data_IF_179073715618
#
_entry.id   IF_179073715618
#
_cell.length_a   1.000
_cell.length_b   1.000
_cell.length_c   1.000
_cell.angle_alpha   90.00
_cell.angle_beta   90.00
_cell.angle_gamma   90.00
#
_symmetry.space_group_name_H-M   'P 1'
#
loop_
_entity.id
_entity.type
_entity.pdbx_description
1 polymer ?
#
# COMPACT_ATOMS: atom_id res chain seq x y z
N UNK A 1 -7.30 0.52 13.75
CA UNK A 1 -8.17 1.49 14.18
C UNK A 1 -7.78 2.67 13.89
N UNK A 2 -8.24 3.83 13.09
CA UNK A 2 -7.19 5.14 12.64
C UNK A 2 -8.57 5.34 11.96
N UNK A 3 -8.76 6.33 13.34
CA UNK A 3 -9.99 7.92 13.49
C UNK A 3 -9.00 8.83 13.40
N UNK A 4 -9.84 10.04 12.99
CA UNK A 4 -9.53 11.19 13.10
C UNK A 4 -8.57 11.85 14.61
N UNK A 5 -9.97 11.59 15.84
CA UNK A 5 -9.03 11.48 17.09
C UNK A 5 -7.83 10.73 17.20
N UNK A 6 -8.01 9.88 17.01
CA UNK A 6 -6.92 8.98 17.21
C UNK A 6 -5.75 9.34 16.87
N UNK A 7 -5.26 10.11 15.88
CA UNK A 7 -4.04 10.42 15.08
C UNK A 7 -3.60 12.62 15.42
N UNK A 8 -4.65 12.64 16.47
CA UNK A 8 -4.52 14.02 16.97
C UNK A 8 -3.24 14.70 17.57
N UNK A 9 -2.46 14.01 18.44
CA UNK A 9 -1.36 14.02 18.83
C UNK A 9 -0.22 14.23 17.92
N UNK A 10 -0.07 13.09 16.98
CA UNK A 10 0.52 12.94 15.54
C UNK A 10 0.52 14.10 14.80
N UNK A 11 -0.51 14.78 14.76
CA UNK A 11 -0.90 15.59 13.73
C UNK A 11 -0.37 17.20 14.25
N UNK A 12 -0.48 17.29 15.36
CA UNK A 12 -0.14 18.52 16.61
C UNK A 12 1.66 18.70 16.93
N UNK A 13 2.10 17.36 16.61
CA UNK A 13 3.81 17.00 16.81
C UNK A 13 4.14 17.78 15.29
N UNK A 14 3.36 18.38 14.54
CA UNK A 14 4.37 18.83 12.77
C UNK A 14 4.74 19.98 13.42
N UNK A 15 5.51 20.55 13.15
CA UNK A 15 6.33 22.02 13.13
C UNK A 15 6.55 22.81 11.77
N UNK A 16 5.58 21.81 10.68
CA UNK A 16 5.38 22.67 9.31
C UNK A 16 6.79 22.99 8.57
N UNK A 17 7.86 22.39 8.79
CA UNK A 17 9.12 22.86 8.49
C UNK A 17 9.75 22.26 7.15
N UNK A 18 8.27 21.35 6.69
CA UNK A 18 8.76 21.43 5.07
C UNK A 18 9.29 20.34 4.37
N UNK A 19 10.73 19.59 5.33
CA UNK A 19 11.55 18.91 4.73
C UNK A 19 11.20 17.53 4.39
N UNK A 20 9.98 17.36 4.93
CA UNK A 20 9.21 15.99 3.92
C UNK A 20 8.51 16.34 2.19
N UNK A 21 8.63 17.40 1.94
CA UNK A 21 8.69 17.87 0.29
C UNK A 21 9.09 16.90 -0.42
N UNK A 22 10.46 17.23 0.01
CA UNK A 22 11.18 16.70 -1.69
C UNK A 22 11.48 15.39 -1.15
N UNK A 23 10.91 14.55 -0.75
CA UNK A 23 11.35 12.75 -0.50
C UNK A 23 9.39 12.34 -1.32
N UNK A 24 8.49 13.18 -1.06
CA UNK A 24 7.42 12.92 -1.59
C UNK A 24 7.03 13.04 -3.59
N UNK A 25 6.73 11.83 -3.86
CA UNK A 25 6.59 11.71 -5.11
C UNK A 25 5.70 12.42 -5.76
N UNK A 26 4.58 11.89 -5.07
CA UNK A 26 3.43 12.80 -5.42
C UNK A 26 3.26 14.35 -5.77
N UNK A 27 3.70 14.93 -4.50
CA UNK A 27 4.14 16.56 -4.53
C UNK A 27 5.40 16.52 -5.68
N UNK A 28 6.10 16.11 -5.75
CA UNK A 28 7.01 16.18 -6.87
C UNK A 28 6.47 16.45 -8.58
N UNK A 29 5.12 15.32 -8.53
CA UNK A 29 4.73 15.13 -9.86
C UNK A 29 4.00 16.30 -9.95
N UNK A 30 3.32 16.70 -8.80
CA UNK A 30 1.81 17.56 -8.96
C UNK A 30 2.11 19.52 -8.51
N UNK A 31 3.70 19.19 -7.67
CA UNK A 31 4.02 21.00 -7.17
C UNK A 31 2.87 21.58 -6.66
N UNK A 32 1.45 21.13 -6.13
CA UNK A 32 0.17 21.69 -5.55
C UNK A 32 0.73 21.19 -3.97
N UNK A 33 0.79 22.24 -2.92
CA UNK A 33 0.54 22.07 -1.48
C UNK A 33 -0.13 21.05 -0.95
N UNK A 34 -1.11 21.54 -1.52
CA UNK A 34 -2.19 20.39 -0.88
C UNK A 34 -1.73 18.82 -0.81
N UNK A 35 -1.37 18.53 -1.90
CA UNK A 35 -0.77 16.92 -1.53
C UNK A 35 0.69 16.40 -1.52
N UNK A 36 1.00 17.35 -0.95
CA UNK A 36 2.62 17.79 0.01
C UNK A 36 2.28 16.57 1.43
N UNK A 37 2.74 16.11 1.48
CA UNK A 37 3.12 15.20 2.73
C UNK A 37 2.25 16.60 4.06
N UNK A 38 3.28 17.57 4.19
CA UNK A 38 2.94 18.72 5.25
C UNK A 38 1.68 19.15 4.71
N UNK A 39 1.07 19.35 3.71
CA UNK A 39 -0.03 20.32 3.27
C UNK A 39 -1.26 19.36 3.85
N UNK A 40 -1.05 18.05 3.80
CA UNK A 40 -2.03 16.48 3.88
C UNK A 40 -1.98 16.97 5.54
N UNK A 41 -0.73 17.05 6.44
CA UNK A 41 -0.64 17.07 7.69
C UNK A 41 -1.95 18.46 8.34
N UNK A 42 -1.58 19.77 7.65
CA UNK A 42 -1.78 20.50 7.81
C UNK A 42 -3.53 20.41 7.23
N UNK A 43 -4.21 19.87 6.28
CA UNK A 43 -5.39 19.37 6.38
C UNK A 43 -6.33 18.77 7.51
N UNK A 44 -5.51 17.73 8.09
CA UNK A 44 -6.25 17.06 8.96
C UNK A 44 -6.13 17.80 10.12
N UNK A 45 -5.20 18.85 10.80
CA UNK A 45 -5.38 19.88 11.34
C UNK A 45 -6.44 20.78 11.40
N UNK A 46 -6.59 20.89 10.27
CA UNK A 46 -7.71 21.86 9.96
C UNK A 46 -9.49 20.97 10.50
N UNK A 47 -9.20 19.67 10.03
CA UNK A 47 -10.71 18.83 10.19
C UNK A 47 -10.61 18.72 11.95
N UNK A 48 -9.42 18.39 12.44
CA UNK A 48 -9.65 18.02 13.81
C UNK A 48 -9.72 19.17 14.86
N UNK A 49 -9.40 20.51 14.13
CA UNK A 49 -9.66 21.65 14.85
C UNK A 49 -11.12 22.23 14.47
N UNK A 50 -11.67 21.78 13.90
CA UNK A 50 -12.90 21.95 13.10
C UNK A 50 -13.11 23.63 12.59
N UNK A 51 -11.90 23.79 11.46
CA UNK A 51 -11.67 24.79 11.20
C UNK A 51 -11.69 24.62 9.17
N UNK A 52 -11.87 23.28 9.20
CA UNK A 52 -11.51 23.06 7.69
C UNK A 52 -12.94 22.41 7.25
N UNK A 53 -14.12 22.56 5.87
CA UNK A 53 -14.72 22.00 5.72
C UNK A 53 -14.22 20.65 4.63
N UNK A 54 -14.39 19.36 4.55
CA UNK A 54 -13.60 18.96 3.76
C UNK A 54 -14.45 19.51 2.18
N UNK A 55 -14.09 19.82 1.16
CA UNK A 55 -13.96 19.91 -0.26
C UNK A 55 -13.73 18.42 -1.02
N UNK A 56 -14.35 18.29 -2.79
CA UNK A 56 -14.10 17.44 -3.48
C UNK A 56 -12.41 17.27 -3.45
N UNK A 57 -11.55 18.54 -4.05
CA UNK A 57 -10.59 18.61 -4.05
C UNK A 57 -9.77 18.75 -2.87
N UNK A 58 -10.23 18.36 -1.54
CA UNK A 58 -9.52 18.05 -0.29
C UNK A 58 -9.47 16.53 0.14
N UNK A 59 -10.42 15.44 -0.84
CA UNK A 59 -10.07 14.59 -0.95
C UNK A 59 -9.83 13.87 -1.66
N UNK A 60 -9.51 14.40 -2.92
CA UNK A 60 -8.84 14.11 -3.94
C UNK A 60 -6.98 14.11 -3.31
N UNK A 61 -6.49 15.32 -2.79
CA UNK A 61 -5.64 15.30 -2.31
C UNK A 61 -5.16 14.24 -1.46
N UNK A 62 -5.66 14.00 -0.25
CA UNK A 62 -5.80 12.73 0.30
C UNK A 62 -5.35 11.59 -0.37
N UNK A 63 -6.39 11.42 -1.25
CA UNK A 63 -6.81 10.05 -1.78
C UNK A 63 -4.98 9.83 -2.86
N UNK A 64 -4.88 10.99 -3.37
CA UNK A 64 -3.54 10.95 -3.92
C UNK A 64 -2.03 10.56 -3.35
N UNK A 65 -2.17 10.77 -1.93
CA UNK A 65 -1.32 10.19 -1.29
C UNK A 65 -0.85 8.40 -1.81
N UNK A 66 0.06 8.45 -1.74
CA UNK A 66 1.15 6.98 -2.35
C UNK A 66 1.16 5.64 -1.12
N UNK A 67 0.94 6.40 0.02
CA UNK A 67 1.62 5.69 1.14
C UNK A 67 2.76 4.73 1.64
N UNK A 68 3.82 5.88 1.07
CA UNK A 68 4.98 5.35 0.55
C UNK A 68 5.80 5.32 1.84
N UNK A 69 5.87 6.80 2.69
CA UNK A 69 6.48 6.70 4.24
C UNK A 69 7.67 6.69 3.47
N UNK A 70 8.18 7.86 2.49
CA UNK A 70 8.99 8.58 2.54
C UNK A 70 9.55 9.95 3.18
N UNK A 71 7.99 10.59 3.38
CA UNK A 71 8.29 12.03 4.22
C UNK A 71 7.72 11.74 5.46
N UNK A 72 7.71 10.34 6.09
CA UNK A 72 8.41 9.79 7.78
C UNK A 72 9.79 9.89 7.80
N UNK A 73 10.16 9.11 7.08
CA UNK A 73 12.11 8.82 7.18
C UNK A 73 12.59 10.33 6.80
N UNK A 74 12.47 11.13 6.48
CA UNK A 74 12.74 12.09 5.90
C UNK A 74 12.35 13.39 6.88
N UNK A 75 11.26 13.16 7.93
CA UNK A 75 10.79 13.80 8.99
C UNK A 75 11.76 14.09 10.51
N UNK A 76 12.14 15.30 10.69
CA UNK A 76 13.01 15.43 11.69
C UNK A 76 12.15 15.45 12.90
N UNK A 77 11.05 15.79 12.72
CA UNK A 77 10.07 15.75 14.06
C UNK A 77 9.35 14.24 14.05
N UNK A 78 10.04 12.96 13.37
CA UNK A 78 9.45 11.64 13.31
C UNK A 78 7.95 11.88 13.27
N UNK A 79 6.79 12.58 12.56
CA UNK A 79 5.85 12.56 12.22
C UNK A 79 5.23 11.31 11.18
N UNK A 80 4.42 10.77 11.84
CA UNK A 80 3.54 8.97 11.10
C UNK A 80 2.63 10.06 10.19
N UNK A 81 3.08 10.17 9.39
CA UNK A 81 2.20 11.01 8.01
C UNK A 81 0.89 9.89 7.55
N UNK A 82 1.65 8.44 7.24
CA UNK A 82 0.86 7.58 6.72
C UNK A 82 -0.43 7.48 7.71
N UNK A 83 -0.34 7.23 9.31
CA UNK A 83 -1.45 7.62 9.95
C UNK A 83 -2.42 8.34 9.88
N UNK A 84 -1.83 9.21 9.80
CA UNK A 84 -2.58 10.61 9.50
C UNK A 84 -3.38 11.11 8.29
N UNK A 85 -2.46 10.54 7.02
CA UNK A 85 -3.27 10.10 5.82
C UNK A 85 -4.64 8.74 5.88
N UNK A 86 -4.38 7.77 6.51
CA UNK A 86 -5.46 6.58 7.06
C UNK A 86 -6.45 6.69 7.01
N UNK A 87 -6.35 8.18 8.60
CA UNK A 87 -7.34 8.46 9.60
C UNK A 87 -8.62 9.40 8.43
N UNK A 88 -7.76 10.31 7.85
CA UNK A 88 -8.27 10.99 6.71
C UNK A 88 -9.55 10.46 5.68
N UNK A 89 -8.61 9.33 5.22
CA UNK A 89 -9.24 8.56 4.16
C UNK A 89 -10.46 7.54 5.17
N UNK A 90 -10.69 7.30 6.22
CA UNK A 90 -11.56 6.64 6.91
C UNK A 90 -12.33 6.98 7.18
N UNK A 91 -12.39 8.66 7.68
CA UNK A 91 -12.95 9.81 7.82
C UNK A 91 -14.14 10.20 6.23
N UNK A 92 -13.32 10.29 5.64
CA UNK A 92 -14.08 9.99 4.07
C UNK A 92 -15.02 9.32 3.75
N UNK A 93 -14.73 8.21 4.03
CA UNK A 93 -15.52 6.95 3.81
C UNK A 93 -16.67 6.94 4.94
N UNK A 94 -16.39 7.78 5.83
CA UNK A 94 -17.58 7.58 6.87
C UNK A 94 -18.71 8.93 6.78
N UNK A 95 -18.05 10.24 6.40
CA UNK A 95 -18.48 11.48 5.62
C UNK A 95 -19.56 11.61 5.19
N UNK A 96 -19.89 10.88 4.50
CA UNK A 96 -21.07 10.63 3.53
C UNK A 96 -20.96 11.16 1.93
N UNK A 97 -19.05 11.26 1.65
CA UNK A 97 -18.78 12.18 0.48
C UNK A 97 -18.68 11.47 -0.59
N UNK A 98 -18.97 12.14 -1.57
CA UNK A 98 -18.88 11.50 -2.87
C UNK A 98 -17.13 10.83 -3.40
N UNK A 99 -17.08 9.74 -3.20
CA UNK A 99 -15.27 9.09 -3.96
C UNK A 99 -15.58 9.24 -4.91
N UNK A 100 -14.49 9.61 -5.62
CA UNK A 100 -14.16 9.65 -6.89
C UNK A 100 -14.10 8.02 -7.86
N UNK A 101 -14.72 8.25 -8.48
CA UNK A 101 -15.23 6.77 -9.62
C UNK A 101 -13.94 5.49 -9.63
N UNK A 102 -12.74 6.06 -9.64
CA UNK A 102 -12.05 5.14 -9.57
C UNK A 102 -11.75 4.53 -8.04
N UNK A 103 -11.88 5.24 -7.25
CA UNK A 103 -11.88 5.02 -5.73
C UNK A 103 -13.52 4.06 -5.70
N UNK A 104 -14.02 4.41 -6.00
CA UNK A 104 -15.88 3.96 -5.40
C UNK A 104 -15.90 2.18 -5.91
N UNK A 105 -15.55 1.92 -6.76
CA UNK A 105 -15.14 0.74 -7.53
C UNK A 105 -14.42 -0.47 -6.67
N UNK A 106 -14.01 0.16 -6.47
CA UNK A 106 -12.81 -0.77 -4.92
C UNK A 106 -13.37 -0.68 -3.69
N UNK A 107 -13.69 0.47 -3.21
CA UNK A 107 -14.67 0.10 -1.90
C UNK A 107 -16.13 -0.74 -1.82
N UNK A 108 -16.69 -0.42 -3.29
CA UNK A 108 -18.11 -1.66 -3.73
C UNK A 108 -17.47 -3.08 -3.60
N UNK A 109 -16.76 -3.35 -4.17
CA UNK A 109 -16.24 -4.34 -4.70
C UNK A 109 -15.45 -5.17 -3.16
N UNK A 110 -14.65 -4.22 -2.70
CA UNK A 110 -14.46 -4.79 -1.19
C UNK A 110 -15.24 -5.27 -0.03
N UNK A 111 -16.75 -4.32 -0.37
CA UNK A 111 -17.81 -4.67 0.93
C UNK A 111 -18.46 -5.67 0.24
N UNK A 112 -18.80 -5.61 -0.99
CA UNK A 112 -19.28 -6.75 -1.32
C UNK A 112 -19.12 -7.99 -1.51
N UNK A 113 -17.83 -8.52 -1.74
CA UNK A 113 -17.30 -9.41 -1.66
C UNK A 113 -16.82 -9.98 -0.54
N UNK A 114 -17.20 -11.73 -0.60
CA UNK A 114 -17.61 -12.22 0.69
C UNK A 114 -16.27 -13.07 1.24
N UNK A 115 -15.71 -12.68 2.90
CA UNK A 115 -14.60 -13.10 3.49
C UNK A 115 -14.62 -14.95 3.32
N UNK A 116 -13.44 -15.16 3.20
CA UNK A 116 -13.57 -16.91 2.82
C UNK A 116 -13.64 -17.24 4.33
N UNK A 117 -13.98 -18.66 4.44
CA UNK A 117 -13.96 -19.85 5.23
C UNK A 117 -12.55 -20.24 4.83
N UNK A 118 -11.59 -20.24 6.17
CA UNK A 118 -10.11 -20.61 5.73
C UNK A 118 -9.18 -21.19 6.99
N UNK A 119 -8.86 -22.64 6.36
CA UNK A 119 -7.66 -23.15 7.17
C UNK A 119 -6.26 -23.63 6.44
N UNK A 120 -5.18 -23.89 7.40
CA UNK A 120 -4.19 -24.31 7.16
C UNK A 120 -3.22 -22.70 6.31
N UNK A 121 -2.53 -22.62 4.97
CA UNK A 121 -2.15 -21.81 4.13
C UNK A 121 -2.93 -22.12 3.08
N UNK A 122 -3.69 -20.47 3.08
CA UNK A 122 -4.77 -19.87 2.33
C UNK A 122 -3.42 -18.47 1.37
N UNK A 123 -3.89 -18.44 -0.05
CA UNK A 123 -3.25 -17.62 -0.70
C UNK A 123 -4.67 -16.43 -1.08
N UNK A 124 -4.24 -15.47 -0.65
CA UNK A 124 -5.33 -14.14 -1.36
C UNK A 124 -5.11 -13.29 -2.20
N UNK A 125 -5.85 -13.17 -3.30
CA UNK A 125 -5.38 -11.96 -4.28
C UNK A 125 -4.93 -10.82 -3.16
N UNK A 126 -3.88 -10.21 -4.53
CA UNK A 126 -3.67 -8.76 -4.36
C UNK A 126 -4.75 -8.11 -5.28
N UNK A 127 -4.65 -7.01 -5.95
CA UNK A 127 -5.78 -5.69 -6.64
C UNK A 127 -5.56 -6.68 -7.97
N UNK A 128 -4.60 -7.01 -8.37
CA UNK A 128 -4.14 -8.20 -9.89
C UNK A 128 -3.95 -8.64 -9.91
N UNK A 129 -4.34 -9.99 -8.73
CA UNK A 129 -4.76 -11.32 -8.87
C UNK A 129 -4.29 -12.40 -9.39
N UNK A 130 -2.67 -12.30 -8.90
CA UNK A 130 -1.94 -13.56 -9.68
C UNK A 130 -1.53 -14.70 -8.43
N UNK A 131 -3.03 -14.73 -8.05
CA UNK A 131 -3.16 -15.89 -6.64
C UNK A 131 -2.70 -18.12 -7.17
N UNK A 132 -3.18 -18.03 -8.36
CA UNK A 132 -2.31 -19.11 -9.01
C UNK A 132 -0.73 -19.51 -8.96
N UNK A 133 -0.42 -18.27 -9.79
CA UNK A 133 1.34 -18.47 -9.41
C UNK A 133 1.91 -18.21 -8.26
N UNK A 134 1.21 -17.70 -7.48
CA UNK A 134 1.61 -18.11 -5.84
C UNK A 134 1.55 -19.78 -5.39
N UNK A 135 0.07 -19.71 -5.61
CA UNK A 135 0.17 -21.32 -4.95
C UNK A 135 1.24 -22.68 -5.59
N UNK A 136 1.27 -22.05 -7.57
CA UNK A 136 2.10 -23.05 -7.60
C UNK A 136 3.67 -23.51 -6.84
N UNK A 137 4.13 -21.32 -7.27
CA UNK A 137 5.38 -21.98 -6.67
C UNK A 137 5.32 -21.62 -4.94
N UNK A 138 4.43 -21.92 -4.25
CA UNK A 138 4.54 -22.58 -2.53
C UNK A 138 4.30 -24.12 -3.09
N UNK A 139 3.56 -24.73 -3.69
CA UNK A 139 3.81 -26.06 -3.90
C UNK A 139 5.06 -27.03 -4.52
N UNK A 140 5.58 -26.60 -5.57
CA UNK A 140 6.87 -26.39 -5.64
C UNK A 140 7.77 -26.52 -4.48
N UNK A 141 7.78 -25.98 -3.31
CA UNK A 141 8.66 -25.78 -2.23
C UNK A 141 8.07 -26.89 -0.66
N UNK A 142 6.92 -27.48 -1.34
CA UNK A 142 6.20 -28.62 -0.63
C UNK A 142 5.36 -27.85 0.37
N UNK A 143 4.67 -26.55 0.31
CA UNK A 143 4.21 -26.32 0.84
C UNK A 143 2.22 -25.76 0.35
N UNK A 144 1.91 -26.99 0.74
CA UNK A 144 0.06 -26.81 0.72
C UNK A 144 -0.49 -25.75 0.91
N UNK A 145 -0.97 -25.50 -0.39
CA UNK A 145 -1.94 -23.49 -0.36
C UNK A 145 -2.95 -23.88 -1.66
N UNK A 146 -3.80 -23.35 -1.06
CA UNK A 146 -5.23 -22.93 -1.39
C UNK A 146 -5.53 -21.48 -2.29
N UNK A 147 -6.22 -20.77 -2.93
CA UNK A 147 -6.75 -20.04 -3.65
C UNK A 147 -7.90 -19.69 -2.91
N UNK A 148 -7.57 -18.48 -2.20
CA UNK A 148 -8.87 -18.09 -1.98
C UNK A 148 -9.59 -16.83 -2.47
N UNK A 149 -10.80 -16.57 -2.49
CA UNK A 149 -11.59 -15.10 -2.54
C UNK A 149 -11.50 -14.22 -1.56
N UNK A 150 -10.71 -13.31 -1.91
CA UNK A 150 -11.08 -12.53 -0.68
C UNK A 150 -11.14 -10.69 -1.18
N UNK A 151 -12.49 -9.94 -0.49
CA UNK A 151 -11.50 -7.92 -0.63
C UNK A 151 -10.58 -7.78 -1.04
N UNK A 152 -9.99 -6.81 -1.59
CA UNK A 152 -9.19 -6.25 -1.43
C UNK A 152 -9.31 -4.97 -0.33
N UNK A 153 -8.92 -5.20 1.03
CA UNK A 153 -8.89 -4.31 1.60
C UNK A 153 -7.97 -3.02 2.01
N UNK A 154 -6.61 -3.65 1.62
CA UNK A 154 -5.72 -2.65 1.52
C UNK A 154 -5.82 -1.49 0.41
N UNK A 155 -6.44 -1.53 -0.59
CA UNK A 155 -6.62 -0.44 -1.64
C UNK A 155 -7.28 0.57 -1.43
N UNK A 156 -6.91 1.08 -0.51
CA UNK A 156 -7.18 2.56 0.20
C UNK A 156 -6.39 2.92 1.29
N UNK A 157 -6.13 1.82 2.04
CA UNK A 157 -5.43 1.53 3.59
C UNK A 157 -6.77 1.97 4.40
N UNK A 158 -7.67 1.68 4.12
CA UNK A 158 -9.20 2.42 4.87
C UNK A 158 -9.90 1.03 5.11
N UNK A 159 -9.18 0.13 5.70
CA UNK A 159 -9.96 -0.87 6.16
C UNK A 159 -9.76 -0.67 8.01
N UNK A 160 -9.35 0.19 8.15
CA UNK A 160 -10.03 1.07 9.44
C UNK A 160 -11.41 1.74 9.79
N UNK A 161 -11.77 1.81 8.57
CA UNK A 161 -12.95 2.97 8.69
C UNK A 161 -14.20 2.77 9.67
N UNK A 162 -15.11 2.86 9.87
CA UNK A 162 -16.54 2.70 10.51
C UNK A 162 -17.27 2.24 9.44
N UNK A 163 -17.04 2.15 8.63
CA UNK A 163 -17.83 1.43 7.22
C UNK A 163 -17.50 0.05 7.05
N UNK A 164 -15.99 -0.61 7.09
CA UNK A 164 -15.44 -1.72 7.26
C UNK A 164 -14.90 -2.53 8.12
N UNK A 165 -15.17 -1.81 9.33
CA UNK A 165 -15.31 -2.31 10.83
C UNK A 165 -16.14 -3.91 10.64
N UNK A 166 -17.09 -4.00 10.26
CA UNK A 166 -17.32 -5.51 10.41
C UNK A 166 -17.13 -6.39 9.11
N UNK A 167 -16.19 -6.06 8.47
CA UNK A 167 -15.25 -6.85 7.46
C UNK A 167 -14.01 -7.41 8.22
N UNK A 168 -13.77 -6.42 9.16
CA UNK A 168 -12.40 -6.59 9.86
C UNK A 168 -12.46 -7.71 10.66
N UNK A 169 -13.60 -7.83 11.68
CA UNK A 169 -14.21 -8.85 12.41
C UNK A 169 -14.60 -9.94 11.82
N UNK A 170 -14.99 -10.11 11.01
CA UNK A 170 -15.18 -11.29 9.97
C UNK A 170 -14.17 -12.25 9.29
N UNK A 171 -13.26 -11.62 9.04
CA UNK A 171 -11.69 -11.72 8.88
C UNK A 171 -10.87 -12.53 9.84
N UNK A 172 -10.78 -12.00 11.31
CA UNK A 172 -10.46 -12.60 12.14
C UNK A 172 -11.06 -14.08 12.59
N UNK A 173 -12.50 -14.08 12.32
CA UNK A 173 -12.89 -15.21 12.85
C UNK A 173 -13.12 -16.16 12.14
N UNK A 174 -13.21 -15.80 10.53
CA UNK A 174 -13.07 -17.03 9.59
C UNK A 174 -12.00 -17.41 8.43
N UNK A 175 -10.66 -16.63 9.19
CA UNK A 175 -9.85 -16.77 9.03
C UNK A 175 -8.43 -16.71 9.73
N UNK A 176 -8.91 -16.70 11.08
CA UNK A 176 -7.67 -16.45 12.29
C UNK A 176 -6.98 -17.57 12.63
N UNK A 177 -7.33 -18.67 12.17
CA UNK A 177 -6.49 -19.81 12.18
C UNK A 177 -5.12 -20.56 11.08
N UNK A 178 -6.12 -19.67 10.16
CA UNK A 178 -5.05 -19.69 8.54
C UNK A 178 -3.70 -18.87 8.27
N UNK A 179 -2.72 -19.51 8.05
CA UNK A 179 -1.80 -18.31 7.22
C UNK A 179 -1.82 -17.90 6.10
N UNK A 180 -1.50 -16.69 5.71
CA UNK A 180 -2.35 -15.93 5.03
C UNK A 180 -0.94 -15.86 3.92
N UNK A 181 -1.06 -15.96 2.84
CA UNK A 181 -0.10 -15.17 1.93
C UNK A 181 -0.80 -14.30 1.12
N UNK A 182 -0.07 -12.97 1.07
CA UNK A 182 -0.80 -12.13 0.06
C UNK A 182 -0.02 -11.66 -0.81
N UNK A 183 0.06 -11.37 -2.08
CA UNK A 183 1.14 -10.56 -3.07
C UNK A 183 1.28 -9.02 -2.91
N UNK A 184 0.34 -8.34 -2.29
CA UNK A 184 0.49 -6.82 -1.38
C UNK A 184 0.85 -6.88 -0.36
N UNK A 185 2.16 -6.01 -0.13
CA UNK A 185 2.33 -5.66 1.06
C UNK A 185 1.75 -4.71 1.85
N UNK A 186 0.58 -4.11 1.13
CA UNK A 186 -0.25 -3.08 1.80
C UNK A 186 -1.46 -3.76 2.54
N UNK A 187 -1.70 -5.19 1.96
CA UNK A 187 -2.31 -6.25 2.26
C UNK A 187 -2.21 -6.50 3.76
N UNK A 188 -0.76 -7.71 3.42
CA UNK A 188 -0.10 -8.08 4.50
C UNK A 188 0.16 -6.98 5.98
N UNK A 189 0.42 -6.21 5.61
CA UNK A 189 0.73 -5.15 6.35
C UNK A 189 -1.09 -4.49 7.26
N UNK A 190 -2.35 -4.55 6.46
CA UNK A 190 -3.66 -4.69 7.29
C UNK A 190 -3.96 -5.74 7.58
N UNK A 191 -3.46 -6.75 7.51
CA UNK A 191 -3.75 -8.53 7.52
C UNK A 191 -3.51 -8.47 9.07
N UNK A 192 -2.01 -8.22 9.36
CA UNK A 192 -1.60 -8.10 10.67
C UNK A 192 -1.85 -7.36 11.47
N UNK A 193 -2.06 -6.13 11.15
CA UNK A 193 -2.99 -5.19 11.67
C UNK A 193 -4.46 -5.53 12.21
N UNK A 194 -5.12 -6.06 12.00
CA UNK A 194 -6.13 -7.21 12.09
C UNK A 194 -6.40 -8.31 12.98
N UNK A 195 -4.78 -8.96 13.07
CA UNK A 195 -4.37 -9.95 14.18
C UNK A 195 -4.25 -11.14 13.76
N UNK A 196 -4.13 -11.22 11.98
CA UNK A 196 -3.80 -12.06 11.19
C UNK A 196 -2.53 -12.68 11.08
N UNK A 197 -2.13 -14.03 11.14
CA UNK A 197 -0.58 -14.73 10.51
C UNK A 197 -0.89 -14.36 8.96
N UNK A 198 -0.28 -13.13 8.83
CA UNK A 198 0.17 -12.80 7.45
C UNK A 198 1.46 -12.67 6.31
N UNK A 199 1.71 -12.87 5.46
CA UNK A 199 3.05 -13.04 4.66
C UNK A 199 3.26 -12.47 3.33
N UNK A 200 4.03 -11.99 2.98
CA UNK A 200 4.51 -11.99 1.62
C UNK A 200 5.05 -12.49 1.19
N UNK A 201 4.74 -13.31 0.09
CA UNK A 201 6.01 -14.67 -0.24
C UNK A 201 6.71 -14.39 -0.24
N UNK A 202 7.86 -13.09 -0.46
CA UNK A 202 9.38 -12.41 -0.86
C UNK A 202 9.87 -12.88 1.11
N UNK A 203 9.03 -12.68 1.95
CA UNK A 203 9.09 -13.18 3.35
C UNK A 203 9.31 -14.55 3.90
N UNK A 204 8.86 -15.62 2.66
CA UNK A 204 9.24 -17.09 2.69
C UNK A 204 10.73 -17.26 2.05
N UNK A 205 10.48 -16.95 1.15
CA UNK A 205 11.75 -17.25 0.63
C UNK A 205 13.01 -16.14 0.21
N UNK A 206 14.06 -16.10 0.78
CA UNK A 206 15.16 -15.42 0.63
C UNK A 206 16.07 -15.58 -0.85
N UNK A 207 16.74 -14.97 -1.40
CA UNK A 207 17.17 -15.05 -2.63
C UNK A 207 18.61 -14.95 -2.91
N UNK A 208 19.77 -15.01 -2.26
CA UNK A 208 20.87 -14.91 -2.17
C UNK A 208 21.95 -14.11 -3.22
N UNK A 209 22.69 -12.75 -2.92
CA UNK A 209 22.29 -12.00 -4.37
C UNK A 209 21.95 -10.99 -4.77
N UNK A 210 20.17 -11.26 -4.46
CA UNK A 210 19.11 -10.53 -5.42
C UNK A 210 19.06 -9.23 -4.23
N UNK A 211 19.15 -8.17 -4.61
CA UNK A 211 18.80 -7.07 -4.69
C UNK A 211 17.36 -6.70 -5.12
N UNK A 212 16.62 -6.44 -4.17
CA UNK A 212 15.41 -6.22 -4.12
C UNK A 212 14.99 -5.08 -3.88
N UNK A 213 14.03 -4.41 -4.44
CA UNK A 213 13.38 -3.15 -4.64
C UNK A 213 11.81 -3.27 -4.23
N UNK A 214 11.59 -2.99 -2.99
CA UNK A 214 10.48 -2.63 -1.85
C UNK A 214 9.24 -1.66 -2.51
N UNK A 215 8.55 -1.94 -3.79
CA UNK A 215 7.50 -0.76 -3.89
C UNK A 215 6.57 -0.87 -2.65
N UNK A 216 5.56 0.25 -2.47
CA UNK A 216 4.39 0.20 -1.83
C UNK A 216 4.75 -0.19 -0.19
N UNK A 217 6.08 -0.21 0.33
CA UNK A 217 6.13 -0.79 1.89
C UNK A 217 5.72 0.75 2.83
N UNK A 218 4.43 0.10 2.95
CA UNK A 218 3.86 1.31 4.39
C UNK A 218 4.11 -0.09 5.42
N UNK A 219 5.10 -0.82 5.19
CA UNK A 219 5.72 -1.23 6.16
C UNK A 219 6.80 -1.72 5.44
N UNK A 220 7.99 -2.03 5.63
CA UNK A 220 9.40 -2.27 5.32
C UNK A 220 9.14 -4.01 5.83
N UNK A 221 8.93 -5.00 4.44
CA UNK A 221 8.97 -6.31 4.70
C UNK A 221 10.51 -6.46 5.08
N UNK A 222 10.85 -7.61 5.80
CA UNK A 222 11.97 -8.31 6.43
C UNK A 222 12.51 -8.68 5.39
N UNK A 223 12.66 -8.58 4.02
CA UNK A 223 13.20 -8.77 2.89
C UNK A 223 15.16 -8.50 3.13
N UNK A 224 15.99 -9.33 3.54
CA UNK A 224 17.66 -8.85 3.06
C UNK A 224 17.21 -8.35 1.56
N UNK A 225 17.74 -6.99 1.40
CA UNK A 225 17.66 -6.86 -0.10
C UNK A 225 19.09 -5.84 0.34
N UNK A 226 19.71 -5.92 -0.72
CA UNK A 226 21.52 -5.17 -0.87
C UNK A 226 20.69 -3.91 -1.48
N UNK A 227 19.43 -3.00 -1.62
CA UNK A 227 19.06 -2.09 -2.70
C UNK A 227 18.73 -1.44 -1.85
N UNK A 228 18.98 0.09 -2.91
CA UNK A 228 18.02 1.24 -2.09
C UNK A 228 16.37 1.22 -2.18
N UNK A 229 15.77 0.98 -1.26
CA UNK A 229 14.19 1.09 -1.36
C UNK A 229 13.31 2.58 -1.71
N UNK A 230 12.55 2.72 -2.56
CA UNK A 230 12.19 3.93 -2.66
C UNK A 230 10.46 3.98 -3.28
N UNK A 231 10.03 3.57 -1.92
CA UNK A 231 8.35 3.76 -2.29
C UNK A 231 7.49 4.05 -2.69
N UNK A 232 5.98 3.52 -3.23
CA UNK A 232 5.30 3.57 -4.21
C UNK A 232 5.26 4.49 -5.51
N UNK A 233 5.23 3.64 -6.71
CA UNK A 233 4.68 3.98 -8.36
C UNK A 233 4.16 2.79 -8.66
N UNK A 234 2.90 2.42 -7.96
CA UNK A 234 2.02 1.49 -8.67
C UNK A 234 0.42 2.48 -9.39
N UNK A 235 0.54 1.58 -10.74
CA UNK A 235 -1.45 1.61 -10.79
C UNK A 235 -1.90 1.14 -9.45
N UNK A 236 -1.80 2.31 -8.44
CA UNK A 236 -2.52 2.27 -7.26
C UNK A 236 -4.00 2.87 -7.80
N UNK A 237 -5.01 1.92 -7.91
CA UNK A 237 -6.03 2.71 -8.79
C UNK A 237 -7.00 3.99 -8.10
N UNK A 238 -6.66 4.30 -6.99
CA UNK A 238 -6.42 5.72 -6.28
C UNK A 238 -5.46 7.08 -6.71
N UNK A 239 -4.58 6.59 -7.18
CA UNK A 239 -4.06 7.47 -7.74
C UNK A 239 -4.18 8.31 -8.86
N UNK A 240 -4.02 9.33 -9.38
CA UNK A 240 -4.13 10.09 -10.43
C UNK A 240 -3.08 9.30 -11.24
N UNK A 241 -3.29 8.75 -13.20
CA UNK A 241 -2.64 8.31 -13.71
C UNK A 241 -1.43 8.81 -14.19
N UNK A 242 -1.36 10.32 -14.47
CA UNK A 242 -0.36 10.99 -14.58
C UNK A 242 0.49 10.81 -13.44
N UNK A 243 0.19 10.93 -12.45
CA UNK A 243 1.32 10.90 -10.97
C UNK A 243 2.02 9.80 -11.29
N UNK A 244 0.99 8.27 -11.43
CA UNK A 244 1.81 7.14 -11.28
C UNK A 244 3.07 7.04 -12.87
N UNK A 245 2.27 7.78 -13.71
CA UNK A 245 3.48 7.44 -14.61
C UNK A 245 4.52 8.64 -14.85
N UNK A 246 4.54 9.69 -14.07
CA UNK A 246 5.87 10.70 -13.66
C UNK A 246 6.76 9.62 -12.59
N UNK A 247 6.22 9.23 -11.69
CA UNK A 247 6.72 8.67 -10.71
C UNK A 247 7.54 7.22 -11.26
N UNK A 248 6.71 6.50 -12.30
CA UNK A 248 7.65 5.65 -13.09
C UNK A 248 8.66 5.92 -13.73
N UNK A 249 8.79 7.22 -14.26
CA UNK A 249 9.62 7.72 -14.82
C UNK A 249 10.69 7.75 -14.63
N UNK A 250 10.70 8.50 -13.41
CA UNK A 250 11.83 9.12 -12.24
C UNK A 250 12.46 7.88 -11.81
N UNK A 251 11.50 6.49 -11.23
CA UNK A 251 12.20 5.65 -10.94
C UNK A 251 13.35 5.11 -12.20
N UNK A 252 12.57 4.73 -13.35
CA UNK A 252 13.20 4.06 -14.58
C UNK A 252 14.61 4.63 -14.66
N UNK A 253 14.78 6.15 -14.49
CA UNK A 253 15.86 7.27 -14.99
C UNK A 253 17.18 6.82 -13.50
N UNK A 254 16.46 6.94 -11.94
CA UNK A 254 17.08 6.32 -10.79
C UNK A 254 17.96 4.81 -10.97
N UNK A 255 16.80 4.09 -12.09
CA UNK A 255 17.08 2.43 -11.92
C UNK A 255 18.65 2.35 -12.51
N UNK A 256 18.86 3.05 -13.72
CA UNK A 256 20.16 3.70 -14.26
C UNK A 256 20.20 2.11 -15.05
N UNK A 257 19.21 1.33 -15.57
CA UNK A 257 19.70 0.11 -16.52
C UNK A 257 20.00 -0.96 -15.77
N UNK A 258 19.83 -1.12 -14.33
CA UNK A 258 19.31 -2.21 -13.81
C UNK A 258 18.15 -2.87 -13.56
N UNK A 259 17.94 -3.99 -13.34
CA UNK A 259 16.78 -4.62 -13.45
C UNK A 259 16.20 -4.59 -12.08
N UNK A 260 14.82 -4.02 -12.21
CA UNK A 260 14.39 -3.58 -10.97
C UNK A 260 13.36 -5.27 -10.50
N UNK A 261 13.44 -5.98 -9.24
CA UNK A 261 12.15 -6.36 -9.37
C UNK A 261 11.27 -5.74 -8.52
N UNK A 262 9.91 -6.29 -8.75
CA UNK A 262 8.93 -5.55 -8.23
C UNK A 262 8.26 -6.93 -7.30
N UNK A 263 8.02 -6.44 -5.92
CA UNK A 263 7.32 -7.06 -4.83
C UNK A 263 5.86 -7.39 -5.28
N UNK A 264 4.93 -6.63 -5.97
CA UNK A 264 3.41 -6.54 -6.19
C UNK A 264 3.72 -6.29 -8.04
N UNK A 265 2.97 -7.57 -9.02
CA UNK A 265 3.56 -7.54 -10.15
C UNK A 265 3.22 -6.09 -11.22
N UNK A 266 1.87 -5.46 -10.46
CA UNK A 266 1.18 -4.58 -11.35
C UNK A 266 2.46 -3.22 -11.51
N UNK A 267 3.55 -3.26 -10.39
CA UNK A 267 4.43 -2.38 -10.69
C UNK A 267 5.47 -2.60 -11.99
N UNK A 268 5.10 -3.48 -12.51
CA UNK A 268 6.46 -4.03 -13.71
C UNK A 268 5.63 -3.29 -15.39
N UNK A 269 4.79 -3.22 -15.00
CA UNK A 269 4.04 -2.74 -16.45
C UNK A 269 4.60 -1.41 -16.44
N UNK A 270 3.99 -0.17 -15.49
CA UNK A 270 4.52 1.28 -15.46
C UNK A 270 5.85 1.33 -15.69
N UNK A 271 6.19 0.95 -14.72
CA UNK A 271 8.40 0.69 -14.88
C UNK A 271 8.83 0.53 -16.42
N UNK A 272 8.64 -0.87 -16.69
CA UNK A 272 8.76 -1.07 -18.29
C UNK A 272 8.39 -0.28 -19.49
N UNK A 273 7.27 0.35 -19.24
CA UNK A 273 6.86 1.64 -19.95
C UNK A 273 7.56 2.92 -20.16
N UNK A 274 8.28 2.69 -18.88
CA UNK A 274 9.29 3.96 -18.50
C UNK A 274 10.53 3.61 -18.99
N UNK A 275 10.88 2.42 -19.09
CA UNK A 275 12.45 2.29 -20.27
C UNK A 275 13.14 1.27 -18.65
N UNK A 276 12.11 1.09 -17.81
CA UNK A 276 13.03 -0.03 -16.77
C UNK A 276 13.31 -1.45 -17.30
N UNK A 277 14.18 -2.42 -17.18
CA UNK A 277 14.09 -3.71 -16.81
C UNK A 277 13.63 -4.24 -15.73
N UNK A 278 11.73 -3.98 -15.68
CA UNK A 278 11.35 -4.29 -14.33
C UNK A 278 10.86 -5.97 -14.18
N UNK A 279 11.00 -6.45 -13.39
CA UNK A 279 10.65 -8.24 -13.28
C UNK A 279 9.83 -8.24 -12.52
N UNK A 280 8.75 -8.99 -11.95
CA UNK A 280 8.23 -9.83 -10.78
C UNK A 280 9.30 -10.36 -9.61
N UNK A 281 9.14 -10.37 -8.75
CA UNK A 281 9.85 -10.44 -7.48
C UNK A 281 9.80 -12.11 -7.63
N UNK A 282 8.23 -12.93 -7.78
CA UNK A 282 8.10 -14.36 -7.91
C UNK A 282 9.15 -14.77 -8.82
N UNK A 283 8.84 -14.11 -10.12
CA UNK A 283 9.66 -14.69 -11.69
C UNK A 283 11.19 -14.92 -11.45
N UNK A 284 11.85 -13.58 -10.35
CA UNK A 284 13.05 -13.30 -10.29
C UNK A 284 13.41 -14.62 -9.60
N UNK A 285 12.54 -15.10 -8.47
CA UNK A 285 12.98 -15.94 -7.47
C UNK A 285 12.75 -17.25 -8.52
N UNK A 286 12.14 -17.61 -9.49
CA UNK A 286 12.29 -18.97 -10.14
C UNK A 286 13.76 -18.87 -10.67
N UNK A 287 13.82 -17.40 -11.35
CA UNK A 287 14.56 -17.27 -12.78
C UNK A 287 16.30 -17.61 -11.79
N UNK A 288 16.53 -17.48 -10.44
CA UNK A 288 17.67 -17.31 -9.40
C UNK A 288 17.69 -18.55 -8.09
N UNK A 289 16.56 -19.04 -7.60
CA UNK A 289 16.01 -20.05 -7.17
C UNK A 289 17.01 -21.51 -8.10
N UNK A 290 18.38 -21.98 -7.45
CA UNK A 290 18.27 -23.43 -8.01
C UNK A 290 17.55 -24.08 -7.17
N UNK A 291 16.56 -25.03 -7.82
CA UNK A 291 15.70 -25.35 -7.09
C UNK A 291 16.08 -27.10 -7.04
#
# INVERSE_FOLDING_TARGET
MTGLGEVREEALACTFCAYCRRSCPVYRASLWEGESPRGRVAQAHGLILGELEPSDEFYESVLNCSLCGLCEEACPSSVRVRDIVLAMRAELLSSGASLPERVRGLVEEAEKRPVPLAEGVVVVPGIHGRVEETVEFLSELGVEAEAVEAPPLSALGIAGSPRLREKVGEYRERMGRARVVCEDPAEVAWLRKAGLDARHPAELVRVPGAEAYLPSAWLPLEVEAELTLEPAGSEVPWLRREFAEAIAEERASRAGGREVACLSPEHVAPLRRAGADAVPLLDLIRSRASL
#
